data_IF_568600711139
#
_entry.id   IF_568600711139
#
_cell.length_a   1.000
_cell.length_b   1.000
_cell.length_c   1.000
_cell.angle_alpha   90.00
_cell.angle_beta   90.00
_cell.angle_gamma   90.00
#
_symmetry.space_group_name_H-M   'P 1'
#
loop_
_entity.id
_entity.type
_entity.pdbx_description
1 polymer ?
#
# COMPACT_ATOMS: atom_id res chain seq x y z
N UNK A 1 5.96 13.56 5.60
CA UNK A 1 6.75 12.41 5.79
C UNK A 1 5.23 11.58 5.52
N UNK A 2 5.17 10.59 4.51
CA UNK A 2 4.01 9.58 4.02
C UNK A 2 4.35 8.34 3.36
N UNK A 3 4.03 7.11 4.03
CA UNK A 3 4.81 6.05 3.70
C UNK A 3 3.31 5.18 3.60
N UNK A 4 3.09 4.36 2.76
CA UNK A 4 2.50 3.26 1.68
C UNK A 4 0.67 4.03 2.29
N UNK A 5 0.67 5.22 1.67
CA UNK A 5 -0.86 6.10 2.14
C UNK A 5 -0.88 6.57 0.51
N UNK A 6 -0.50 6.71 -0.98
CA UNK A 6 -0.82 8.01 -1.85
C UNK A 6 -1.39 6.70 -2.78
N UNK A 7 -1.27 4.93 -2.39
CA UNK A 7 -1.81 3.76 -2.87
C UNK A 7 -3.75 4.04 -2.51
N UNK A 8 -4.03 4.58 -1.91
CA UNK A 8 -5.47 4.65 -1.45
C UNK A 8 -5.90 6.12 -2.03
N UNK A 9 -5.04 6.96 -2.73
CA UNK A 9 -5.64 8.16 -3.31
C UNK A 9 -5.75 8.09 -4.77
N UNK A 10 -7.08 8.74 -5.05
CA UNK A 10 -7.02 8.90 -6.78
C UNK A 10 -6.36 10.18 -7.65
N UNK A 11 -6.86 11.56 -6.87
CA UNK A 11 -6.89 12.55 -7.11
C UNK A 11 -5.18 13.13 -6.41
N UNK A 12 -4.11 12.68 -6.92
CA UNK A 12 -3.02 13.22 -7.03
C UNK A 12 -2.21 14.90 -6.65
N UNK A 13 -3.22 15.32 -7.85
CA UNK A 13 -3.28 16.77 -8.20
C UNK A 13 -3.77 17.60 -7.00
N UNK A 14 -4.89 17.19 -6.64
CA UNK A 14 -5.30 17.90 -5.77
C UNK A 14 -4.75 17.91 -4.66
N UNK A 15 -4.36 16.45 -3.81
CA UNK A 15 -3.80 16.15 -2.65
C UNK A 15 -2.21 17.06 -2.68
N UNK A 16 -1.59 17.10 -3.94
CA UNK A 16 -0.41 17.33 -3.84
C UNK A 16 -0.23 19.15 -3.74
N UNK A 17 -1.33 19.86 -3.79
CA UNK A 17 -1.98 21.34 -3.98
C UNK A 17 -2.02 21.41 -2.25
N UNK A 18 -3.31 20.09 -1.69
CA UNK A 18 -2.84 20.63 -0.38
C UNK A 18 -1.95 20.79 0.15
N UNK A 19 -0.73 19.52 0.15
CA UNK A 19 0.15 19.34 0.90
C UNK A 19 0.91 20.66 0.62
N UNK A 20 1.04 21.08 -0.69
CA UNK A 20 1.97 22.58 -0.70
C UNK A 20 1.39 23.59 -0.20
N UNK A 21 -0.01 23.82 0.24
CA UNK A 21 0.10 24.59 0.93
C UNK A 21 -0.30 24.43 2.54
N UNK A 22 0.57 22.82 3.07
CA UNK A 22 0.45 22.94 4.72
C UNK A 22 2.48 22.98 4.72
N UNK A 23 2.96 22.67 3.62
CA UNK A 23 4.71 23.09 4.10
C UNK A 23 4.87 24.63 3.96
N UNK A 24 6.05 24.62 4.94
CA UNK A 24 6.85 26.23 4.94
C UNK A 24 7.55 26.02 4.20
N UNK A 25 8.02 27.43 3.30
CA UNK A 25 8.76 28.18 2.04
C UNK A 25 9.71 27.43 1.90
N UNK A 26 10.23 26.12 2.67
CA UNK A 26 11.39 25.16 2.49
C UNK A 26 11.01 23.75 2.67
N UNK A 27 9.60 23.83 3.23
CA UNK A 27 9.61 22.11 3.75
C UNK A 27 9.68 21.33 2.64
N UNK A 28 9.99 19.81 2.81
CA UNK A 28 10.21 18.83 2.07
C UNK A 28 8.59 18.13 2.33
N UNK A 29 8.25 17.36 1.13
CA UNK A 29 7.59 15.97 1.39
C UNK A 29 8.60 15.02 1.06
N UNK A 30 8.17 13.94 1.64
CA UNK A 30 9.17 12.48 1.85
C UNK A 30 7.93 11.40 1.88
N UNK A 31 7.88 10.83 0.53
CA UNK A 31 6.73 9.82 0.38
C UNK A 31 7.08 8.30 -0.02
N UNK A 32 7.15 7.83 0.58
CA UNK A 32 7.20 5.69 0.20
C UNK A 32 5.54 5.19 0.08
N UNK A 33 5.79 4.91 -1.48
CA UNK A 33 4.73 3.90 -2.15
C UNK A 33 5.43 2.58 -2.33
N UNK A 34 4.29 1.56 -2.95
CA UNK A 34 4.40 0.74 -3.54
C UNK A 34 4.16 0.74 -4.73
N UNK A 35 5.06 0.59 -5.69
CA UNK A 35 4.44 0.93 -6.72
C UNK A 35 5.13 -0.31 -8.42
N UNK A 36 4.35 -0.49 -9.13
CA UNK A 36 4.59 -1.40 -10.27
C UNK A 36 6.06 -0.62 -10.95
N UNK A 37 6.72 -1.36 -11.49
CA UNK A 37 7.87 -0.66 -12.28
C UNK A 37 7.80 0.25 -12.99
N UNK A 38 6.16 -0.30 -14.14
CA UNK A 38 6.01 0.32 -15.09
C UNK A 38 4.54 0.70 -15.82
N UNK A 39 3.57 0.38 -14.81
CA UNK A 39 2.11 0.00 -14.94
C UNK A 39 1.38 0.86 -13.62
N UNK A 40 0.47 1.53 -14.27
CA UNK A 40 -0.15 2.33 -13.15
C UNK A 40 -1.79 1.98 -13.59
N UNK A 41 -1.76 1.03 -12.77
CA UNK A 41 -3.11 0.59 -12.63
C UNK A 41 -4.24 0.80 -11.13
N UNK A 42 -5.85 0.52 -11.66
CA UNK A 42 -6.41 0.02 -9.92
C UNK A 42 -6.39 -1.11 -9.55
N UNK A 43 -6.53 -1.32 -8.78
CA UNK A 43 -7.39 -2.58 -7.72
C UNK A 43 -8.80 -3.05 -8.56
N UNK A 44 -9.02 -3.31 -8.90
CA UNK A 44 -10.46 -3.76 -9.27
C UNK A 44 -10.73 -5.19 -9.92
N UNK A 45 -11.97 -5.75 -9.10
CA UNK A 45 -12.11 -6.75 -9.49
C UNK A 45 -13.02 -7.06 -10.41
N UNK A 46 -12.66 -7.76 -11.86
CA UNK A 46 -13.12 -8.00 -13.00
C UNK A 46 -13.42 -9.36 -13.33
N UNK A 47 -13.00 -10.17 -12.65
CA UNK A 47 -13.55 -11.62 -12.75
C UNK A 47 -13.20 -12.17 -10.83
N UNK A 48 -13.94 -13.44 -10.63
CA UNK A 48 -13.87 -14.35 -9.43
C UNK A 48 -12.55 -14.79 -9.26
N UNK A 49 -11.13 -14.79 -10.23
CA UNK A 49 -10.22 -15.11 -9.43
C UNK A 49 -9.25 -13.59 -9.32
N UNK A 50 -9.97 -12.01 -9.18
CA UNK A 50 -9.56 -11.26 -8.70
C UNK A 50 -9.06 -11.55 -6.87
N UNK A 51 -8.79 -12.28 -6.47
CA UNK A 51 -9.03 -12.55 -4.95
C UNK A 51 -8.05 -11.18 -4.42
N UNK A 52 -6.64 -10.66 -4.96
CA UNK A 52 -5.88 -9.92 -4.72
C UNK A 52 -6.69 -8.54 -3.95
N UNK A 53 -7.28 -7.99 -5.53
CA UNK A 53 -8.09 -6.58 -5.70
C UNK A 53 -9.40 -7.29 -4.58
N UNK A 54 -9.86 -7.78 -4.48
CA UNK A 54 -10.88 -8.13 -3.57
C UNK A 54 -10.77 -8.41 -1.79
N UNK A 55 -9.40 -8.75 -1.37
CA UNK A 55 -9.29 -9.10 -0.18
C UNK A 55 -8.08 -8.28 0.48
N UNK A 56 -7.56 -7.84 -0.78
CA UNK A 56 -6.35 -6.77 0.14
C UNK A 56 -5.78 -5.34 -0.35
N UNK A 57 -6.50 -5.75 -1.35
CA UNK A 57 -6.31 -3.92 -2.45
C UNK A 57 -7.32 -3.60 -2.87
N UNK A 58 -8.37 -3.43 -1.77
CA UNK A 58 -9.93 -2.89 -2.90
C UNK A 58 -9.66 -1.44 -2.55
N UNK A 59 -10.10 -1.40 -3.83
CA UNK A 59 -10.12 0.36 -4.04
C UNK A 59 -8.84 1.68 -4.06
N UNK A 60 -7.73 0.27 -3.84
CA UNK A 60 -6.42 0.97 -4.16
C UNK A 60 -6.61 1.13 -5.84
N UNK A 61 -5.05 1.98 -5.50
CA UNK A 61 -4.28 1.41 -6.87
C UNK A 61 -2.85 0.95 -6.65
N UNK A 62 -2.34 0.53 -7.78
CA UNK A 62 -0.81 0.44 -7.97
C UNK A 62 -0.08 1.76 -8.67
N UNK A 63 0.55 2.40 -8.17
CA UNK A 63 1.07 3.39 -9.24
C UNK A 63 2.40 2.58 -10.07
N UNK A 64 2.49 3.56 -10.93
CA UNK A 64 3.87 3.06 -11.86
C UNK A 64 4.87 3.91 -11.07
N UNK A 65 6.05 3.50 -11.08
CA UNK A 65 7.32 4.34 -10.80
C UNK A 65 7.47 5.53 -11.13
N UNK A 66 7.62 5.92 -12.04
CA UNK A 66 7.04 7.29 -12.83
C UNK A 66 6.04 8.01 -12.66
N UNK A 67 4.68 7.89 -12.26
CA UNK A 67 3.20 7.85 -11.75
C UNK A 67 3.57 9.88 -11.52
N UNK A 68 4.34 10.08 -10.08
CA UNK A 68 4.73 11.32 -9.92
C UNK A 68 4.93 12.31 -10.19
N UNK A 69 5.86 12.02 -11.34
CA UNK A 69 6.23 13.16 -12.90
C UNK A 69 5.49 13.56 -13.33
N UNK A 70 4.53 12.90 -13.69
CA UNK A 70 3.24 13.85 -14.17
C UNK A 70 2.49 14.55 -13.28
N UNK A 71 3.06 15.21 -11.74
CA UNK A 71 2.18 15.69 -10.96
C UNK A 71 3.00 17.03 -10.14
N UNK A 72 3.92 17.68 -10.98
CA UNK A 72 4.40 18.23 -10.96
C UNK A 72 4.70 20.28 -10.88
N UNK A 73 2.95 20.23 -10.78
CA UNK A 73 2.64 21.57 -10.78
C UNK A 73 2.59 22.44 -9.36
N UNK A 74 2.44 21.81 -8.01
CA UNK A 74 2.80 21.92 -7.07
C UNK A 74 3.60 21.69 -6.38
N UNK A 75 4.21 20.49 -6.54
CA UNK A 75 5.65 20.16 -6.00
C UNK A 75 6.35 19.68 -6.96
N UNK A 76 7.46 19.62 -6.58
CA UNK A 76 8.61 19.42 -7.84
C UNK A 76 9.73 18.37 -7.38
N UNK A 77 9.72 16.92 -7.92
CA UNK A 77 10.69 16.00 -7.47
C UNK A 77 11.79 16.41 -7.42
N UNK A 78 12.50 16.88 -6.27
CA UNK A 78 14.14 16.33 -5.93
C UNK A 78 14.71 15.36 -5.96
N UNK A 79 14.26 14.41 -5.49
CA UNK A 79 14.96 13.12 -5.75
C UNK A 79 14.40 11.93 -5.61
N UNK A 80 14.74 10.53 -6.16
CA UNK A 80 13.77 9.45 -6.79
C UNK A 80 14.74 8.49 -6.43
N UNK A 81 14.01 7.40 -6.03
CA UNK A 81 14.80 6.24 -5.70
C UNK A 81 14.01 4.77 -5.98
N UNK A 82 14.59 4.12 -6.03
CA UNK A 82 13.98 2.54 -6.07
C UNK A 82 14.17 1.59 -5.34
N UNK A 83 13.92 0.55 -4.23
CA UNK A 83 13.98 -0.23 -4.16
C UNK A 83 13.04 -1.86 -4.34
N UNK A 84 14.09 -2.53 -5.03
CA UNK A 84 13.39 -4.25 -5.00
C UNK A 84 12.07 -4.76 -4.03
N UNK A 85 11.48 -4.72 -4.91
CA UNK A 85 10.55 -5.55 -4.39
C UNK A 85 10.47 -6.65 -3.63
N UNK A 86 11.84 -7.29 -3.36
CA UNK A 86 12.24 -8.59 -2.16
C UNK A 86 12.46 -8.16 -0.85
N UNK A 87 12.47 -6.56 -0.61
CA UNK A 87 12.52 -6.29 0.47
C UNK A 87 11.12 -5.94 1.42
N UNK A 88 9.95 -5.88 0.68
CA UNK A 88 8.76 -6.27 0.93
C UNK A 88 8.69 -7.39 0.95
N UNK A 89 8.78 -8.43 -0.13
CA UNK A 89 8.45 -9.99 0.06
C UNK A 89 9.39 -10.38 1.30
N UNK A 90 10.30 -9.99 1.92
CA UNK A 90 11.44 -10.89 2.62
C UNK A 90 10.19 -10.42 4.06
N UNK A 91 9.77 -8.99 3.91
CA UNK A 91 8.80 -8.13 5.19
C UNK A 91 7.62 -9.07 5.19
N UNK A 92 6.80 -9.60 4.49
CA UNK A 92 5.83 -10.07 4.45
C UNK A 92 5.87 -11.65 4.82
N UNK A 93 7.01 -12.27 4.32
CA UNK A 93 7.38 -13.34 4.51
C UNK A 93 7.77 -13.56 5.82
N UNK A 94 8.08 -12.56 7.17
CA UNK A 94 8.42 -12.63 8.15
C UNK A 94 6.96 -12.51 9.17
N UNK A 95 6.60 -11.83 8.72
CA UNK A 95 4.65 -11.71 9.34
C UNK A 95 4.51 -12.95 9.24
N UNK A 96 4.26 -13.89 8.38
CA UNK A 96 3.48 -15.10 7.78
C UNK A 96 4.19 -15.86 8.48
N UNK A 97 6.17 -16.16 8.68
CA UNK A 97 6.67 -17.10 9.55
C UNK A 97 6.52 -16.36 11.13
N UNK A 98 6.45 -15.69 11.83
CA UNK A 98 5.78 -15.04 13.15
C UNK A 98 4.59 -15.59 13.25
N UNK A 99 3.78 -15.07 12.72
CA UNK A 99 2.10 -15.91 12.83
C UNK A 99 2.02 -17.57 12.66
N UNK A 100 2.68 -18.35 12.05
CA UNK A 100 3.03 -19.61 12.10
C UNK A 100 3.22 -20.09 13.51
N UNK A 101 4.61 -19.54 14.01
CA UNK A 101 5.26 -19.55 14.95
C UNK A 101 4.78 -19.30 15.93
N UNK A 102 3.46 -18.34 16.70
CA UNK A 102 2.71 -18.21 17.40
C UNK A 102 1.22 -18.59 17.10
N UNK A 103 1.19 -19.51 16.39
CA UNK A 103 -0.67 -19.72 16.28
C UNK A 103 -0.94 -20.34 17.71
N UNK A 104 -0.95 -20.98 18.23
CA UNK A 104 -1.38 -21.14 19.84
C UNK A 104 -1.82 -20.24 20.70
N UNK A 105 -1.38 -19.26 20.52
CA UNK A 105 -1.51 -17.66 21.24
C UNK A 105 -2.61 -16.72 20.13
N UNK A 106 -2.07 -17.15 18.68
CA UNK A 106 -3.32 -16.11 18.32
C UNK A 106 -4.53 -16.90 17.96
N UNK A 107 -4.30 -17.90 17.74
CA UNK A 107 -6.09 -19.34 17.12
C UNK A 107 -6.75 -18.51 18.06
N UNK A 108 -6.99 -18.76 19.43
CA UNK A 108 -8.14 -18.05 20.24
C UNK A 108 -8.77 -16.34 20.11
N UNK A 109 -7.75 -15.73 19.34
CA UNK A 109 -7.98 -14.20 18.93
C UNK A 109 -8.66 -13.99 18.04
N UNK A 110 -8.34 -14.84 17.02
CA UNK A 110 -8.87 -14.77 15.99
C UNK A 110 -10.53 -15.59 15.87
N UNK A 111 -10.89 -16.36 16.79
CA UNK A 111 -11.77 -17.36 16.86
C UNK A 111 -12.84 -16.56 17.58
N UNK A 112 -11.89 -15.33 19.13
CA UNK A 112 -12.96 -14.23 19.50
C UNK A 112 -13.63 -13.42 18.23
N UNK A 113 -12.53 -12.98 17.39
CA UNK A 113 -12.62 -11.63 16.38
C UNK A 113 -13.62 -11.99 15.91
N UNK A 114 -13.34 -13.23 15.06
CA UNK A 114 -14.03 -13.24 13.79
C UNK A 114 -14.96 -14.84 13.44
N UNK A 115 -14.71 -15.35 14.27
CA UNK A 115 -16.12 -16.22 14.76
C UNK A 115 -15.97 -17.86 13.90
N UNK A 116 -17.08 -17.40 13.30
CA UNK A 116 -17.12 -18.53 11.77
C UNK A 116 -16.03 -18.20 11.08
N UNK A 117 -15.69 -17.23 10.61
CA UNK A 117 -15.14 -16.44 9.47
C UNK A 117 -13.56 -16.72 10.26
N UNK A 118 -13.08 -17.29 11.34
CA UNK A 118 -11.71 -17.46 11.70
C UNK A 118 -10.67 -18.00 10.90
N UNK A 119 -11.02 -19.02 10.13
CA UNK A 119 -10.08 -19.79 9.44
C UNK A 119 -9.95 -18.98 8.27
N UNK A 120 -10.73 -18.17 7.75
CA UNK A 120 -10.80 -17.51 6.70
C UNK A 120 -9.99 -16.28 6.68
N UNK A 121 -10.15 -15.58 7.74
CA UNK A 121 -9.19 -14.41 8.03
C UNK A 121 -7.85 -15.05 8.52
N UNK A 122 -7.62 -15.95 9.18
CA UNK A 122 -6.32 -16.84 9.50
C UNK A 122 -5.75 -16.61 8.09
N UNK A 123 -6.21 -17.31 6.80
CA UNK A 123 -5.67 -17.14 5.23
C UNK A 123 -5.08 -15.97 4.60
N UNK A 124 -6.41 -15.06 5.26
CA UNK A 124 -6.19 -13.43 4.63
C UNK A 124 -5.24 -12.57 5.50
N UNK A 125 -4.88 -12.70 6.60
CA UNK A 125 -3.76 -11.55 6.98
C UNK A 125 -2.27 -12.26 6.66
#
# INVERSE_FOLDING_TARGET
VSVEMFEHVRNYQGLFQNISSWLKTDGLLWCHIFCHRFLHYPFEVIDDDDWMSKYFFSGGVMPAASTFLNFQEHLTIKNQWQWSGTHYQQTAEAWLDNMDKHQEALEPLFKETYKADADIWWQRW
#
